data_IF_757509816335
#
_entry.id   IF_757509816335
#
_cell.length_a   1.000
_cell.length_b   1.000
_cell.length_c   1.000
_cell.angle_alpha   90.00
_cell.angle_beta   90.00
_cell.angle_gamma   90.00
#
_symmetry.space_group_name_H-M   'P 1'
#
loop_
_entity.id
_entity.type
_entity.pdbx_description
1 polymer ?
#
# COMPACT_ATOMS: atom_id res chain seq x y z
N UNK A 1 5.40 13.14 2.26
CA UNK A 1 4.57 13.15 1.30
C UNK A 1 2.88 13.28 1.97
N UNK A 2 1.67 13.59 0.98
CA UNK A 2 0.91 13.95 1.51
C UNK A 2 0.03 13.04 2.01
N UNK A 3 0.16 12.20 1.69
CA UNK A 3 -0.78 10.75 2.64
C UNK A 3 0.04 10.78 4.34
N UNK A 4 1.33 10.83 4.50
CA UNK A 4 1.98 11.04 5.33
C UNK A 4 1.45 12.07 6.47
N UNK A 5 1.22 12.80 5.52
CA UNK A 5 0.68 14.64 6.70
C UNK A 5 -0.64 14.19 7.12
N UNK A 6 -1.13 13.70 5.96
CA UNK A 6 -2.73 13.12 6.36
C UNK A 6 -2.76 12.17 7.79
N UNK A 7 -1.95 11.19 7.63
CA UNK A 7 -1.87 10.28 8.78
C UNK A 7 -1.31 10.73 10.14
N UNK A 8 -0.23 11.56 10.06
CA UNK A 8 -0.05 12.06 11.51
C UNK A 8 -0.65 13.22 11.98
N UNK A 9 -1.83 14.39 11.26
CA UNK A 9 -2.87 14.91 11.48
C UNK A 9 -4.13 14.29 12.66
N UNK A 10 -4.28 13.08 12.17
CA UNK A 10 -5.16 11.98 12.41
C UNK A 10 -4.98 10.51 13.19
N UNK A 11 -4.04 10.54 14.31
CA UNK A 11 -3.45 9.75 14.95
C UNK A 11 -4.64 8.64 15.09
N UNK A 12 -5.64 8.64 15.28
CA UNK A 12 -6.37 7.69 15.95
C UNK A 12 -7.01 6.52 15.02
N UNK A 13 -6.67 6.18 13.81
CA UNK A 13 -7.20 5.46 12.61
C UNK A 13 -6.39 3.56 12.88
N UNK A 14 -7.54 2.72 13.00
CA UNK A 14 -7.19 1.21 13.41
C UNK A 14 -6.69 0.65 11.69
N UNK A 15 -6.91 1.32 11.19
CA UNK A 15 -6.57 0.57 9.59
C UNK A 15 -6.67 1.49 8.46
N UNK A 16 -5.66 1.46 7.12
CA UNK A 16 -5.34 1.85 5.62
C UNK A 16 -5.74 0.70 4.74
N UNK A 17 -7.05 1.33 4.23
CA UNK A 17 -7.27 0.54 3.08
C UNK A 17 -7.22 0.93 1.67
N UNK A 18 -6.16 0.23 1.19
CA UNK A 18 -5.86 0.84 -0.45
C UNK A 18 -6.51 0.38 -1.51
N UNK A 19 -5.89 0.97 -2.61
CA UNK A 19 -6.85 0.81 -3.72
C UNK A 19 -5.50 -0.08 -4.63
N UNK A 20 -6.63 -1.27 -5.07
CA UNK A 20 -5.35 -2.82 -5.39
C UNK A 20 -4.89 -2.28 -6.39
N UNK A 21 -3.77 -3.13 -7.08
CA UNK A 21 -3.09 -3.49 -7.93
C UNK A 21 -2.18 -2.23 -8.23
N UNK A 22 -2.37 -1.17 -7.96
CA UNK A 22 -1.89 0.62 -8.11
C UNK A 22 -0.51 0.70 -7.97
N UNK A 23 0.33 0.72 -9.22
CA UNK A 23 2.04 0.86 -8.31
C UNK A 23 2.32 1.92 -7.54
N UNK A 24 1.36 2.53 -7.44
CA UNK A 24 1.74 3.70 -6.22
C UNK A 24 1.08 3.11 -4.77
N UNK A 25 -0.23 2.36 -4.71
CA UNK A 25 -0.99 2.19 -3.34
C UNK A 25 -1.26 1.22 -3.27
N UNK A 26 -0.90 0.18 -4.21
CA UNK A 26 -0.90 -1.11 -3.82
C UNK A 26 -0.41 -1.99 -2.82
N UNK A 27 -1.29 -2.24 -2.41
CA UNK A 27 -0.73 -3.15 -0.91
C UNK A 27 -0.46 -4.66 -1.09
N UNK A 28 0.46 -5.45 -1.47
CA UNK A 28 0.94 -6.91 -1.95
C UNK A 28 0.11 -7.39 -3.14
N UNK A 29 -0.82 -6.43 -3.85
CA UNK A 29 -1.35 -6.82 -5.03
C UNK A 29 -1.22 -6.30 -6.15
N UNK A 30 0.15 -5.80 -6.42
CA UNK A 30 0.63 -4.91 -7.58
C UNK A 30 1.76 -5.73 -8.19
N UNK A 31 1.49 -5.70 -9.47
CA UNK A 31 2.64 -6.84 -9.97
C UNK A 31 4.32 -6.48 -10.16
N UNK A 32 5.02 -6.78 -9.79
CA UNK A 32 6.09 -6.48 -10.09
C UNK A 32 6.79 -6.99 -11.47
N UNK A 33 7.06 -6.37 -11.90
CA UNK A 33 7.47 -6.69 -13.88
C UNK A 33 8.77 -7.04 -14.05
N UNK A 34 9.05 -7.99 -14.84
CA UNK A 34 10.35 -7.98 -15.42
C UNK A 34 10.95 -7.24 -16.70
N UNK A 35 11.80 -6.92 -17.15
CA UNK A 35 11.90 -5.80 -18.27
C UNK A 35 11.26 -6.12 -19.80
N UNK A 36 10.88 -7.67 -19.80
CA UNK A 36 10.10 -8.32 -20.99
C UNK A 36 8.78 -8.09 -20.49
N UNK A 37 8.35 -7.40 -19.41
CA UNK A 37 6.50 -7.49 -18.51
C UNK A 37 6.75 -8.43 -18.43
N UNK A 38 6.86 -9.64 -17.93
CA UNK A 38 6.91 -10.39 -17.42
C UNK A 38 6.50 -10.35 -15.93
N UNK A 39 5.16 -11.03 -15.57
CA UNK A 39 5.16 -10.80 -14.08
C UNK A 39 6.15 -11.91 -13.04
N UNK A 40 7.09 -11.30 -12.67
CA UNK A 40 7.43 -11.73 -11.60
C UNK A 40 6.95 -12.26 -9.96
N UNK A 41 6.40 -11.62 -9.55
CA UNK A 41 5.61 -11.44 -8.50
C UNK A 41 4.62 -10.63 -7.86
N UNK A 42 3.79 -10.40 -6.65
CA UNK A 42 3.02 -9.58 -6.72
C UNK A 42 3.68 -8.92 -5.48
N UNK A 43 4.17 -7.28 -5.22
CA UNK A 43 4.45 -6.43 -4.26
C UNK A 43 3.75 -5.59 -4.10
N UNK A 44 3.86 -5.06 -3.06
CA UNK A 44 3.61 -3.38 -2.57
C UNK A 44 3.98 -2.34 -3.50
N UNK A 45 3.12 -1.09 -4.13
CA UNK A 45 3.03 -0.14 -4.18
C UNK A 45 4.11 1.07 -3.65
N UNK A 46 4.68 1.89 -4.15
CA UNK A 46 5.47 2.77 -3.75
C UNK A 46 5.43 3.80 -2.35
N UNK A 47 3.96 4.21 -2.15
CA UNK A 47 3.25 4.71 -0.93
C UNK A 47 2.56 3.77 -0.38
N UNK A 48 2.43 2.35 -0.29
CA UNK A 48 1.68 1.22 0.43
C UNK A 48 3.32 0.96 1.21
N UNK A 49 4.85 0.95 0.30
CA UNK A 49 5.62 0.77 1.37
C UNK A 49 6.38 1.84 2.17
N UNK A 50 6.18 2.68 1.92
CA UNK A 50 6.23 3.96 2.76
C UNK A 50 5.42 3.94 4.39
N UNK A 51 4.38 3.72 3.79
CA UNK A 51 2.70 4.10 4.68
C UNK A 51 3.61 2.63 5.78
N UNK A 52 3.63 1.65 5.34
CA UNK A 52 4.34 0.63 6.11
C UNK A 52 5.29 0.19 7.12
N UNK A 53 6.20 1.14 6.14
CA UNK A 53 7.97 1.76 6.97
C UNK A 53 7.94 2.51 8.15
N UNK A 54 6.77 3.58 8.29
CA UNK A 54 6.48 4.78 8.96
C UNK A 54 5.54 4.56 10.03
N UNK A 55 4.30 2.84 9.62
CA UNK A 55 3.46 2.73 10.85
C UNK A 55 3.59 1.34 10.35
N UNK A 56 3.94 0.78 11.06
CA UNK A 56 4.19 -0.41 11.62
C UNK A 56 3.35 -1.22 12.38
N UNK A 57 2.72 -1.23 13.10
CA UNK A 57 1.25 -1.19 14.02
C UNK A 57 0.50 -1.59 13.22
N UNK A 58 0.10 -0.63 12.27
CA UNK A 58 -1.39 0.10 11.83
C UNK A 58 -1.66 -1.10 10.58
N UNK A 59 -3.06 -2.11 10.69
CA UNK A 59 -3.08 -2.77 9.89
C UNK A 59 -3.58 -2.46 8.81
N UNK A 60 -2.90 -2.44 7.44
CA UNK A 60 -3.07 -2.00 5.79
C UNK A 60 -3.98 -3.43 5.36
N UNK A 61 -4.73 -3.42 4.45
CA UNK A 61 -4.98 -3.74 3.71
C UNK A 61 -5.42 -3.51 2.05
N UNK A 62 -5.66 -4.53 1.40
CA UNK A 62 -6.32 -4.61 0.14
C UNK A 62 -7.72 -3.73 -0.32
N UNK A 63 -8.17 -2.97 -0.51
CA UNK A 63 -9.72 -3.29 -0.88
C UNK A 63 -10.34 -4.53 -1.60
N UNK A 64 -9.62 -5.80 -1.60
CA UNK A 64 -9.77 -6.83 -2.21
C UNK A 64 -9.98 -8.09 -0.88
N UNK A 65 -9.83 -7.32 0.24
CA UNK A 65 -9.95 -7.74 1.37
C UNK A 65 -11.00 -7.73 2.64
N UNK A 66 -10.95 -6.39 2.40
CA UNK A 66 -12.49 -5.72 2.80
C UNK A 66 -13.67 -6.07 2.37
N UNK A 67 -14.67 -5.86 1.02
CA UNK A 67 -15.14 -6.80 0.10
C UNK A 67 -15.69 -8.09 -0.02
#
# INVERSE_FOLDING_TARGET
MEIEGFLEQNPNFERIILKSKSPSCGYRTTSVLSETKEQLYLGSGIAATMIAEKFPNIAIESEFDFL
#
